data_IF_539759109394
#
_entry.id   IF_539759109394
#
_cell.length_a   1.000
_cell.length_b   1.000
_cell.length_c   1.000
_cell.angle_alpha   90.00
_cell.angle_beta   90.00
_cell.angle_gamma   90.00
#
_symmetry.space_group_name_H-M   'P 1'
#
loop_
_entity.id
_entity.type
_entity.pdbx_description
1 polymer ?
#
# COMPACT_ATOMS: atom_id res chain seq x y z
N UNK A 1 -12.67 0.62 83.68
CA UNK A 1 -13.95 -0.55 83.69
C UNK A 1 -13.58 -1.71 81.87
N UNK A 2 -13.31 -2.26 82.42
CA UNK A 2 -13.50 -3.97 81.84
C UNK A 2 -13.39 -3.80 80.69
N UNK A 3 -12.88 -4.79 79.51
CA UNK A 3 -12.28 -6.05 80.16
C UNK A 3 -12.04 -6.37 78.60
N UNK A 4 -10.82 -7.20 78.79
CA UNK A 4 -10.14 -8.10 77.59
C UNK A 4 -11.29 -8.68 77.38
N UNK A 5 -10.84 -9.78 75.76
CA UNK A 5 -10.98 -10.55 75.94
C UNK A 5 -9.88 -11.39 74.52
N UNK A 6 -8.89 -12.32 75.00
CA UNK A 6 -8.10 -12.49 74.25
C UNK A 6 -9.41 -13.95 73.15
N UNK A 7 -8.84 -14.44 72.14
CA UNK A 7 -8.80 -15.58 71.29
C UNK A 7 -7.57 -15.57 69.88
N UNK A 8 -7.00 -16.21 70.92
CA UNK A 8 -6.20 -17.39 70.29
C UNK A 8 -6.52 -18.29 69.21
N UNK A 9 -4.95 -18.00 67.98
CA UNK A 9 -4.45 -18.82 67.33
C UNK A 9 -5.77 -20.24 66.48
N UNK A 10 -5.39 -19.92 65.25
CA UNK A 10 -5.24 -21.76 64.27
C UNK A 10 -4.65 -21.11 63.19
N UNK A 11 -3.45 -21.67 63.20
CA UNK A 11 -2.55 -21.75 62.71
C UNK A 11 -3.29 -22.96 61.17
N UNK A 12 -3.57 -22.70 60.27
CA UNK A 12 -4.06 -24.13 59.50
C UNK A 12 -3.03 -23.84 57.98
N UNK A 13 -1.52 -24.78 57.98
CA UNK A 13 -0.67 -25.12 57.07
C UNK A 13 -1.70 -25.46 56.14
N UNK A 14 -2.51 -25.76 54.84
CA UNK A 14 -3.22 -25.85 53.73
C UNK A 14 -1.78 -25.67 52.42
N UNK A 15 -0.86 -26.87 52.98
CA UNK A 15 0.03 -27.21 52.08
C UNK A 15 -0.63 -27.37 50.83
N UNK A 16 -0.84 -26.82 49.40
CA UNK A 16 -1.14 -26.49 47.85
C UNK A 16 -0.20 -27.04 47.45
N UNK A 17 0.35 -28.55 47.35
CA UNK A 17 1.22 -28.87 46.08
C UNK A 17 0.61 -28.43 44.99
N UNK A 18 1.18 -27.41 44.38
CA UNK A 18 1.23 -26.83 43.12
C UNK A 18 1.90 -28.04 42.15
N UNK A 19 1.26 -28.67 41.33
CA UNK A 19 1.51 -29.49 40.40
C UNK A 19 2.83 -28.66 39.62
N UNK A 20 3.57 -28.61 39.67
CA UNK A 20 4.00 -27.77 38.54
C UNK A 20 4.15 -28.83 37.16
N UNK A 21 3.32 -28.38 36.69
CA UNK A 21 3.56 -28.94 35.17
C UNK A 21 4.22 -28.21 34.16
N UNK A 22 5.48 -28.72 34.55
CA UNK A 22 6.63 -28.64 33.63
C UNK A 22 6.20 -27.98 31.82
N UNK A 23 6.08 -26.85 31.75
CA UNK A 23 6.17 -27.03 29.79
C UNK A 23 7.18 -27.30 29.18
N UNK A 24 7.22 -28.40 29.14
CA UNK A 24 7.97 -29.28 27.89
C UNK A 24 8.33 -27.95 26.82
N UNK A 25 9.51 -28.13 26.78
CA UNK A 25 9.83 -26.94 26.15
C UNK A 25 9.88 -27.81 24.86
N UNK A 26 9.28 -27.70 24.35
CA UNK A 26 9.55 -28.42 22.66
C UNK A 26 10.13 -27.94 21.81
N UNK A 27 11.61 -27.41 21.79
CA UNK A 27 11.70 -26.09 21.72
C UNK A 27 13.16 -26.22 20.29
N UNK A 28 12.59 -27.47 19.65
CA UNK A 28 13.27 -27.98 18.17
C UNK A 28 12.47 -27.85 17.51
N UNK A 29 10.75 -28.29 17.33
CA UNK A 29 10.52 -28.21 16.09
C UNK A 29 9.49 -26.93 15.87
N UNK A 30 9.40 -25.79 16.78
CA UNK A 30 8.54 -24.77 16.52
C UNK A 30 9.62 -23.80 15.99
N UNK A 31 10.98 -24.02 15.47
CA UNK A 31 11.52 -23.41 15.09
C UNK A 31 11.58 -23.50 13.84
N UNK A 32 11.90 -24.64 13.64
CA UNK A 32 12.13 -25.53 12.03
C UNK A 32 10.54 -25.30 11.30
N UNK A 33 9.37 -25.01 11.75
CA UNK A 33 8.53 -24.81 11.07
C UNK A 33 8.59 -23.58 11.04
N UNK A 34 8.52 -22.28 12.03
CA UNK A 34 8.45 -20.83 11.80
C UNK A 34 9.80 -20.78 10.51
N UNK A 35 10.70 -21.22 10.65
CA UNK A 35 11.56 -21.06 9.17
C UNK A 35 10.86 -21.84 7.87
N UNK A 36 10.27 -22.58 8.05
CA UNK A 36 9.29 -23.04 7.15
C UNK A 36 8.37 -22.60 5.99
N UNK A 37 7.89 -21.91 7.22
CA UNK A 37 6.94 -21.13 7.26
C UNK A 37 7.01 -19.28 6.52
N UNK A 38 8.41 -19.25 6.78
CA UNK A 38 9.23 -18.00 6.70
C UNK A 38 9.82 -17.92 4.82
N UNK A 39 10.16 -18.97 5.05
CA UNK A 39 10.39 -19.22 3.40
C UNK A 39 9.50 -19.76 2.46
N UNK A 40 8.47 -20.62 3.16
CA UNK A 40 6.94 -20.28 1.78
C UNK A 40 6.35 -18.98 1.28
N UNK A 41 6.48 -17.92 2.74
CA UNK A 41 6.41 -16.61 2.42
C UNK A 41 7.03 -16.04 1.36
N UNK A 42 8.38 -16.09 1.95
CA UNK A 42 9.13 -15.34 0.77
C UNK A 42 8.99 -15.79 -0.56
N UNK A 43 9.02 -17.02 -1.03
CA UNK A 43 8.78 -17.49 -2.22
C UNK A 43 7.42 -16.72 -2.53
N UNK A 44 6.70 -17.06 -1.96
CA UNK A 44 5.35 -16.33 -2.56
C UNK A 44 5.28 -15.20 -2.43
N UNK A 45 6.20 -14.00 -1.84
CA UNK A 45 6.13 -12.61 -2.03
C UNK A 45 7.02 -12.01 -3.68
N UNK A 46 8.05 -13.27 -3.38
CA UNK A 46 8.44 -13.11 -5.09
C UNK A 46 7.95 -13.50 -6.26
N UNK A 47 7.12 -14.72 -6.37
CA UNK A 47 6.54 -15.05 -7.10
C UNK A 47 5.29 -13.56 -7.40
N UNK A 48 4.81 -12.98 -6.41
CA UNK A 48 3.74 -12.05 -7.07
C UNK A 48 4.20 -10.63 -7.11
N UNK A 49 5.62 -10.36 -6.99
CA UNK A 49 6.43 -9.39 -7.80
C UNK A 49 6.94 -10.15 -8.96
N UNK A 50 7.17 -11.05 -9.25
CA UNK A 50 7.52 -11.89 -10.48
C UNK A 50 6.30 -12.18 -11.31
N UNK A 51 5.19 -11.57 -11.00
CA UNK A 51 3.67 -11.81 -11.83
C UNK A 51 3.71 -10.20 -12.23
N UNK A 52 3.41 -9.28 -11.30
CA UNK A 52 3.37 -8.01 -11.93
C UNK A 52 4.22 -7.20 -12.54
N UNK A 53 5.73 -8.11 -12.52
CA UNK A 53 6.53 -7.49 -13.85
C UNK A 53 6.28 -8.38 -15.01
N UNK A 54 5.60 -9.62 -14.94
CA UNK A 54 5.32 -9.73 -15.93
C UNK A 54 4.17 -10.05 -16.88
N UNK A 55 3.34 -9.33 -15.91
CA UNK A 55 2.05 -9.00 -16.46
C UNK A 55 1.60 -7.55 -16.49
N UNK A 56 2.38 -6.70 -17.38
CA UNK A 56 2.04 -5.32 -17.30
C UNK A 56 0.96 -5.14 -17.80
N UNK A 57 0.33 -4.23 -16.76
CA UNK A 57 -1.17 -3.44 -17.21
C UNK A 57 -0.88 -2.39 -18.37
N UNK A 58 -1.36 -3.26 -19.54
CA UNK A 58 -2.05 -2.52 -20.51
C UNK A 58 -2.66 -1.49 -20.35
N UNK A 59 -2.58 0.20 -20.53
CA UNK A 59 -3.93 1.00 -20.37
C UNK A 59 -4.47 1.19 -21.83
N UNK A 60 -3.99 2.07 -22.55
CA UNK A 60 -4.45 1.32 -23.69
C UNK A 60 -3.40 1.99 -25.37
N UNK A 61 -3.88 2.12 -26.24
CA UNK A 61 -2.88 1.56 -27.65
C UNK A 61 -2.84 3.11 -28.18
N UNK A 62 -2.11 3.59 -28.78
CA UNK A 62 -1.87 5.04 -29.47
C UNK A 62 -1.36 4.24 -30.84
N UNK A 63 -1.54 4.42 -31.66
CA UNK A 63 -0.57 4.34 -33.08
C UNK A 63 -0.29 3.46 -33.66
N UNK A 64 -1.21 1.69 -32.99
CA UNK A 64 -0.68 0.57 -32.77
C UNK A 64 0.92 0.36 -31.39
N UNK A 65 1.04 1.19 -30.86
CA UNK A 65 2.40 1.10 -29.68
C UNK A 65 0.84 1.07 -28.73
N UNK A 66 2.08 -0.11 -27.57
CA UNK A 66 0.72 0.14 -26.24
C UNK A 66 1.49 0.40 -25.27
N UNK A 67 0.84 1.15 -25.05
CA UNK A 67 0.91 2.01 -23.16
C UNK A 67 0.38 1.51 -21.66
N UNK A 68 1.77 0.95 -21.03
CA UNK A 68 1.53 0.25 -19.82
C UNK A 68 1.44 1.21 -18.86
N UNK A 69 1.01 1.05 -17.78
CA UNK A 69 0.70 1.34 -16.36
C UNK A 69 2.54 2.39 -15.88
N UNK A 70 3.41 1.55 -15.84
CA UNK A 70 4.57 1.23 -16.03
C UNK A 70 4.97 2.79 -16.46
N UNK A 71 5.05 2.85 -17.77
CA UNK A 71 5.01 3.96 -18.53
C UNK A 71 4.63 5.80 -18.26
N UNK A 72 3.61 5.23 -17.75
CA UNK A 72 2.63 6.36 -17.19
C UNK A 72 3.00 6.90 -15.52
N UNK A 73 3.60 6.04 -15.04
CA UNK A 73 4.25 6.43 -13.77
C UNK A 73 4.12 7.59 -13.06
N UNK A 74 5.29 8.12 -14.41
CA UNK A 74 5.79 9.82 -14.06
C UNK A 74 4.41 10.78 -13.75
N UNK A 75 3.64 10.26 -15.23
CA UNK A 75 2.63 11.30 -15.43
C UNK A 75 2.03 11.54 -14.27
N UNK A 76 1.65 9.98 -13.95
CA UNK A 76 0.70 10.13 -12.69
C UNK A 76 0.80 10.61 -11.73
N UNK A 77 2.20 10.53 -11.05
CA UNK A 77 3.21 11.21 -9.90
C UNK A 77 2.56 12.57 -9.67
N UNK A 78 3.15 12.87 -11.01
CA UNK A 78 3.12 14.56 -11.16
C UNK A 78 1.71 15.16 -11.06
N UNK A 79 0.56 14.21 -11.40
CA UNK A 79 -0.59 14.79 -11.28
C UNK A 79 -1.16 14.19 -9.62
N UNK A 80 -0.86 13.31 -9.32
CA UNK A 80 -1.17 13.37 -8.06
C UNK A 80 -0.73 14.57 -7.24
N UNK A 81 0.57 14.69 -7.60
CA UNK A 81 1.22 15.93 -6.50
C UNK A 81 0.20 17.29 -6.95
N UNK A 82 0.19 17.59 -7.89
CA UNK A 82 -0.65 18.44 -8.02
C UNK A 82 -2.07 18.71 -7.37
N UNK A 83 -2.54 17.63 -7.43
CA UNK A 83 -4.41 16.93 -6.97
C UNK A 83 -3.95 17.40 -6.06
N UNK A 84 -2.78 16.99 -5.31
CA UNK A 84 -2.39 16.55 -3.77
C UNK A 84 -2.98 18.28 -2.90
N UNK A 85 -1.65 19.14 -4.02
CA UNK A 85 -1.69 20.64 -3.63
C UNK A 85 -3.17 21.43 -3.79
N UNK A 86 -3.55 20.99 -4.57
CA UNK A 86 -5.11 21.55 -4.98
C UNK A 86 -6.03 21.22 -4.22
N UNK A 87 -5.92 19.70 -3.64
CA UNK A 87 -6.66 19.48 -2.24
C UNK A 87 -6.82 20.24 -0.98
N UNK A 88 -5.21 20.63 -0.47
CA UNK A 88 -4.93 21.54 0.52
C UNK A 88 -5.56 22.65 0.36
N UNK A 89 -5.42 23.05 -1.03
CA UNK A 89 -6.28 24.98 -1.12
C UNK A 89 -7.68 24.81 -1.13
N UNK A 90 -8.23 23.74 -1.60
CA UNK A 90 -9.51 23.44 -2.02
C UNK A 90 -10.04 23.25 -0.15
N UNK A 91 -9.94 22.66 0.75
CA UNK A 91 -10.11 21.98 1.74
C UNK A 91 -10.12 22.83 2.38
N UNK A 92 -9.06 24.51 2.29
CA UNK A 92 -9.22 25.46 3.42
C UNK A 92 -10.38 26.84 3.12
N UNK A 93 -10.54 26.55 1.53
CA UNK A 93 -11.58 27.79 0.81
C UNK A 93 -12.77 27.17 1.40
N UNK A 94 -13.18 25.88 1.41
CA UNK A 94 -14.30 24.88 0.79
C UNK A 94 -15.36 24.17 1.69
N UNK A 95 -14.05 23.63 2.31
CA UNK A 95 -14.31 22.63 3.76
C UNK A 95 -14.44 21.05 2.85
N UNK A 96 -14.20 20.42 1.85
CA UNK A 96 -14.34 19.32 1.28
C UNK A 96 -12.95 18.77 0.46
N UNK A 97 -12.73 17.70 -0.08
CA UNK A 97 -11.99 17.38 -1.23
C UNK A 97 -11.79 17.92 -2.81
N UNK A 98 -10.84 18.11 -2.94
CA UNK A 98 -10.82 18.88 -4.36
C UNK A 98 -11.00 17.37 -5.30
N UNK A 99 -11.08 16.41 -4.58
CA UNK A 99 -10.56 14.64 -5.89
C UNK A 99 -12.25 14.44 -5.98
N UNK A 100 -12.81 15.11 -5.11
CA UNK A 100 -14.39 14.12 -4.72
C UNK A 100 -15.24 15.73 -5.32
N UNK A 101 -14.87 16.92 -5.20
CA UNK A 101 -16.23 18.04 -5.69
C UNK A 101 -15.94 17.81 -7.37
N UNK A 102 -17.37 18.79 -7.68
CA UNK A 102 -17.77 18.82 -8.80
C UNK A 102 -17.58 19.65 -9.61
N UNK A 103 -17.57 19.42 -11.62
CA UNK A 103 -17.11 20.79 -11.39
C UNK A 103 -18.43 21.24 -12.16
N UNK A 104 -18.62 22.52 -13.34
CA UNK A 104 -19.57 23.42 -13.50
C UNK A 104 -20.23 21.60 -14.72
N UNK A 105 -19.60 21.16 -15.58
CA UNK A 105 -19.95 19.51 -16.38
C UNK A 105 -20.60 18.45 -15.54
N UNK A 106 -20.04 18.54 -14.38
CA UNK A 106 -21.09 17.49 -13.15
C UNK A 106 -20.30 15.84 -12.84
N UNK A 107 -18.55 16.48 -13.73
CA UNK A 107 -17.57 15.54 -13.34
C UNK A 107 -16.78 16.14 -12.87
N UNK A 108 -16.31 14.95 -11.25
CA UNK A 108 -15.91 15.00 -10.22
C UNK A 108 -14.06 16.02 -10.71
N UNK A 109 -13.45 16.55 -9.83
CA UNK A 109 -12.03 17.23 -10.51
C UNK A 109 -10.82 16.09 -10.47
N UNK A 110 -11.03 14.61 -9.27
CA UNK A 110 -10.64 13.67 -10.14
C UNK A 110 -10.86 13.37 -11.20
N UNK A 111 -11.86 12.54 -11.78
CA UNK A 111 -12.02 12.44 -12.95
C UNK A 111 -11.61 13.01 -14.25
N UNK A 112 -11.31 14.51 -13.68
CA UNK A 112 -10.92 15.73 -15.06
C UNK A 112 -9.61 15.43 -14.76
N UNK A 113 -8.82 15.38 -13.93
CA UNK A 113 -7.60 15.24 -14.28
C UNK A 113 -6.80 13.53 -14.35
N UNK A 114 -7.55 12.52 -13.96
CA UNK A 114 -7.43 11.26 -14.94
C UNK A 114 -7.21 11.37 -16.20
N UNK A 115 -8.45 11.80 -16.66
CA UNK A 115 -8.65 12.08 -18.22
C UNK A 115 -7.53 12.78 -18.53
N UNK A 116 -7.25 14.17 -18.40
CA UNK A 116 -5.79 15.10 -18.27
C UNK A 116 -4.62 14.80 -18.75
N UNK A 117 -4.60 13.05 -17.83
CA UNK A 117 -3.12 12.81 -17.64
C UNK A 117 -3.17 11.66 -18.63
N UNK A 118 -4.14 10.81 -19.02
CA UNK A 118 -4.32 9.93 -20.28
C UNK A 118 -4.03 10.78 -21.57
N UNK A 119 -4.68 11.81 -21.76
CA UNK A 119 -4.77 12.71 -22.97
C UNK A 119 -3.21 13.22 -23.07
N UNK A 120 -2.74 13.56 -21.88
CA UNK A 120 -0.89 13.76 -22.01
C UNK A 120 -0.56 12.85 -22.55
N UNK A 121 -0.39 11.81 -22.19
CA UNK A 121 0.74 10.76 -22.11
C UNK A 121 0.08 10.24 -23.60
N UNK A 122 -0.83 10.50 -24.30
CA UNK A 122 -1.26 10.11 -25.89
C UNK A 122 -1.03 10.97 -26.63
N UNK A 123 -0.94 12.46 -26.16
CA UNK A 123 -0.40 13.17 -26.68
C UNK A 123 1.50 13.29 -27.29
N UNK A 124 1.97 13.26 -25.94
CA UNK A 124 3.20 12.70 -25.93
C UNK A 124 3.63 11.47 -26.66
N UNK A 125 2.92 10.64 -27.09
CA UNK A 125 3.24 9.19 -27.76
C UNK A 125 3.59 9.43 -29.36
N UNK A 126 1.91 10.32 -29.41
CA UNK A 126 1.86 11.23 -30.92
C UNK A 126 3.08 12.04 -31.43
N UNK A 127 3.77 13.17 -30.39
CA UNK A 127 4.45 13.87 -30.93
C UNK A 127 5.72 12.79 -30.83
N UNK A 128 6.04 12.11 -30.13
CA UNK A 128 7.18 11.00 -30.39
C UNK A 128 7.16 10.23 -31.42
N UNK A 129 5.60 9.88 -32.09
CA UNK A 129 6.31 8.88 -33.25
C UNK A 129 6.36 9.94 -34.36
N UNK A 130 5.14 11.12 -34.20
CA UNK A 130 6.35 12.43 -35.30
C UNK A 130 7.54 12.30 -35.55
N UNK A 131 7.83 12.71 -34.36
CA UNK A 131 9.50 12.96 -34.45
C UNK A 131 10.51 11.89 -34.95
N UNK A 132 10.25 10.30 -34.63
CA UNK A 132 10.53 9.42 -35.18
C UNK A 132 10.54 9.40 -36.89
N UNK A 133 8.97 9.80 -37.18
CA UNK A 133 8.72 9.76 -39.03
C UNK A 133 9.46 10.90 -39.27
N UNK A 134 9.68 11.95 -38.70
CA UNK A 134 10.64 13.03 -39.30
C UNK A 134 12.29 13.00 -39.07
N UNK A 135 12.31 11.89 -38.83
CA UNK A 135 14.01 10.98 -38.59
C UNK A 135 14.40 11.44 -37.38
N UNK A 136 14.12 12.41 -36.43
CA UNK A 136 14.78 12.11 -35.05
C UNK A 136 14.73 11.05 -34.38
N UNK A 137 16.36 11.06 -33.99
CA UNK A 137 16.79 9.92 -33.43
C UNK A 137 16.96 10.23 -31.68
N UNK A 138 16.43 9.60 -30.80
CA UNK A 138 17.36 9.58 -29.19
C UNK A 138 18.75 9.55 -28.91
N UNK A 139 19.26 10.39 -28.44
CA UNK A 139 20.74 10.27 -28.59
C UNK A 139 21.04 9.38 -27.20
N UNK A 140 21.66 7.92 -26.71
CA UNK A 140 22.04 7.99 -25.53
C UNK A 140 23.32 8.67 -25.32
N UNK A 141 22.60 9.85 -24.52
CA UNK A 141 23.54 10.45 -23.41
C UNK A 141 23.79 9.95 -22.27
#
# INVERSE_FOLDING_TARGET
MNSAKRVSNQTINSKKEGKDKGVEQSSGNGRVIAIGIAAVFLVFVIVMVCWEKLHPRLIMTVNDEKIYLSDMMTDIYSTEQTGAYLDQIYKQSNGGSYWSAESKDGRTYGEILKENTLNTVMQKQMMYDEAIEAGYTLTDE
#
